data_IF_703967262660
#
_entry.id   IF_703967262660
#
_cell.length_a   1.000
_cell.length_b   1.000
_cell.length_c   1.000
_cell.angle_alpha   90.00
_cell.angle_beta   90.00
_cell.angle_gamma   90.00
#
_symmetry.space_group_name_H-M   'P 1'
#
loop_
_entity.id
_entity.type
_entity.pdbx_description
1 polymer ?
#
# COMPACT_ATOMS: atom_id res chain seq x y z
N UNK A 1 2.71 -21.02 -7.37
CA UNK A 1 4.09 -19.98 -7.91
C UNK A 1 2.68 -19.06 -8.55
N UNK A 2 2.92 -17.72 -8.64
CA UNK A 2 2.00 -17.16 -9.37
C UNK A 2 3.11 -16.50 -10.67
N UNK A 3 2.20 -16.43 -11.99
CA UNK A 3 2.80 -15.60 -13.31
C UNK A 3 2.79 -13.86 -12.50
N UNK A 4 4.04 -13.59 -12.60
CA UNK A 4 3.84 -11.85 -12.19
C UNK A 4 4.50 -11.00 -13.64
N UNK A 5 3.19 -10.10 -14.04
CA UNK A 5 3.73 -9.19 -15.23
C UNK A 5 4.28 -7.98 -14.11
N UNK A 6 5.87 -7.19 -14.88
CA UNK A 6 5.45 -5.85 -14.35
C UNK A 6 5.33 -4.69 -16.05
N UNK A 7 4.67 -3.74 -15.03
CA UNK A 7 4.71 -2.52 -16.31
C UNK A 7 4.87 -1.50 -15.67
N UNK A 8 5.60 -0.68 -16.33
CA UNK A 8 6.00 0.32 -15.94
C UNK A 8 4.39 1.79 -15.77
N UNK A 9 4.34 2.74 -14.98
CA UNK A 9 2.98 3.23 -14.18
C UNK A 9 2.74 3.71 -15.31
N UNK A 10 3.57 4.72 -16.82
CA UNK A 10 2.85 5.41 -17.50
C UNK A 10 2.38 4.65 -18.98
N UNK A 11 2.82 3.57 -18.51
CA UNK A 11 2.85 2.51 -20.01
C UNK A 11 1.26 1.28 -19.64
N UNK A 12 0.97 1.17 -19.19
CA UNK A 12 -0.15 -0.13 -18.41
C UNK A 12 -1.60 1.37 -19.13
N UNK A 13 -2.44 0.40 -19.72
CA UNK A 13 -3.33 1.31 -20.03
C UNK A 13 -4.97 0.16 -19.26
N UNK A 14 -5.73 1.03 -18.93
CA UNK A 14 -7.11 0.35 -18.04
C UNK A 14 -7.18 -1.06 -18.71
N UNK A 15 -7.75 -0.80 -20.54
CA UNK A 15 -7.54 -1.96 -21.09
C UNK A 15 -7.36 -3.20 -21.35
N UNK A 16 -5.83 -2.75 -21.41
CA UNK A 16 -5.03 -3.90 -21.21
C UNK A 16 -5.18 -4.86 -20.05
N UNK A 17 -5.65 -4.06 -18.74
CA UNK A 17 -5.79 -5.15 -17.50
C UNK A 17 -6.61 -5.29 -17.61
N UNK A 18 -8.10 -5.13 -18.16
CA UNK A 18 -9.29 -5.83 -18.90
C UNK A 18 -9.16 -6.99 -19.52
N UNK A 19 -8.28 -6.70 -20.66
CA UNK A 19 -7.82 -7.54 -21.89
C UNK A 19 -7.65 -9.00 -20.78
N UNK A 20 -6.19 -8.62 -19.96
CA UNK A 20 -5.37 -9.80 -19.60
C UNK A 20 -5.80 -10.77 -18.85
N UNK A 21 -7.08 -9.96 -17.83
CA UNK A 21 -7.54 -10.65 -16.97
C UNK A 21 -7.10 -11.08 -15.66
N UNK A 22 -6.25 -10.15 -15.46
CA UNK A 22 -5.02 -10.07 -13.94
C UNK A 22 -6.00 -10.26 -12.83
N UNK A 23 -5.59 -11.38 -11.73
CA UNK A 23 -6.50 -11.73 -10.72
C UNK A 23 -6.13 -10.64 -9.54
N UNK A 24 -4.70 -10.00 -9.46
CA UNK A 24 -4.54 -9.38 -8.53
C UNK A 24 -3.36 -7.81 -9.22
N UNK A 25 -3.93 -6.47 -8.17
CA UNK A 25 -2.28 -5.43 -9.02
C UNK A 25 -1.81 -4.98 -7.50
N UNK A 26 -0.73 -5.17 -8.21
CA UNK A 26 0.72 -4.51 -6.68
C UNK A 26 1.58 -3.13 -7.86
N UNK A 27 0.96 -1.74 -6.61
CA UNK A 27 1.35 -0.71 -6.70
C UNK A 27 2.38 -0.52 -6.13
N UNK A 28 3.41 -0.40 -6.99
CA UNK A 28 4.80 -0.84 -6.06
C UNK A 28 5.61 0.55 -5.82
N UNK A 29 7.02 0.89 -4.34
CA UNK A 29 7.07 1.84 -4.61
C UNK A 29 7.20 2.46 -5.50
N UNK A 30 7.86 4.08 -5.50
CA UNK A 30 7.98 4.99 -6.64
C UNK A 30 8.64 6.44 -6.40
N UNK A 31 9.03 7.33 -6.66
CA UNK A 31 9.51 8.75 -6.69
C UNK A 31 8.28 9.53 -6.75
N UNK A 32 8.81 10.43 -6.09
CA UNK A 32 7.85 11.43 -5.92
C UNK A 32 6.29 11.46 -5.65
N UNK A 33 5.41 11.89 -6.23
CA UNK A 33 3.91 11.65 -5.39
C UNK A 33 2.79 11.06 -6.18
N UNK A 34 1.34 11.24 -5.56
CA UNK A 34 0.54 10.19 -6.18
C UNK A 34 0.24 10.79 -7.52
N UNK A 35 0.44 12.41 -7.44
CA UNK A 35 0.15 12.85 -8.85
C UNK A 35 0.89 12.52 -10.46
N UNK A 36 2.24 12.45 -9.67
CA UNK A 36 3.46 11.83 -10.23
C UNK A 36 3.23 10.73 -10.69
N UNK A 37 2.50 9.61 -10.31
CA UNK A 37 2.61 8.16 -10.60
C UNK A 37 1.94 7.42 -11.52
N UNK A 38 1.81 8.06 -12.91
CA UNK A 38 1.36 8.34 -13.94
C UNK A 38 -0.22 7.42 -14.15
N UNK A 39 -0.80 6.39 -14.62
CA UNK A 39 -1.60 5.64 -14.50
C UNK A 39 -2.72 5.17 -13.23
N UNK A 40 -1.61 5.13 -12.48
CA UNK A 40 -2.16 4.29 -10.77
C UNK A 40 -3.08 4.97 -10.17
N UNK A 41 -3.41 6.40 -10.26
CA UNK A 41 -4.73 6.99 -10.17
C UNK A 41 -6.12 6.08 -10.40
N UNK A 42 -5.76 6.23 -11.61
CA UNK A 42 -6.36 5.97 -12.50
C UNK A 42 -7.03 4.24 -12.08
N UNK A 43 -5.73 3.31 -12.33
CA UNK A 43 -6.10 2.13 -11.82
C UNK A 43 -6.57 1.47 -10.50
N UNK A 44 -6.27 2.60 -9.70
CA UNK A 44 -7.47 2.03 -8.28
C UNK A 44 -8.18 3.01 -8.54
N UNK A 45 -8.81 3.60 -9.23
CA UNK A 45 -10.45 4.49 -9.08
C UNK A 45 -10.89 3.39 -9.99
N UNK A 46 -10.33 2.47 -11.15
CA UNK A 46 -10.95 1.72 -12.41
C UNK A 46 -11.62 0.18 -11.44
N UNK A 47 -10.26 -0.37 -10.84
CA UNK A 47 -10.18 -1.81 -10.12
C UNK A 47 -10.37 -1.78 -8.94
N UNK A 48 -10.90 -1.12 -8.14
CA UNK A 48 -10.77 -1.44 -6.73
C UNK A 48 -11.96 -2.02 -6.11
N UNK A 49 -12.81 -2.03 -7.33
CA UNK A 49 -14.32 -3.14 -6.49
C UNK A 49 -13.95 -4.56 -7.27
N UNK A 50 -13.20 -4.76 -8.31
CA UNK A 50 -13.38 -6.06 -8.63
C UNK A 50 -12.08 -6.80 -8.86
N UNK A 51 -10.90 -5.73 -8.45
CA UNK A 51 -9.42 -6.56 -8.36
C UNK A 51 -9.36 -6.27 -7.09
N UNK A 52 -8.15 -7.11 -5.97
CA UNK A 52 -7.40 -7.34 -5.18
C UNK A 52 -6.78 -6.58 -5.22
N UNK A 53 -5.82 -5.04 -4.12
CA UNK A 53 -5.09 -4.38 -4.84
C UNK A 53 -4.07 -4.08 -4.01
N UNK A 54 -2.84 -4.21 -4.09
CA UNK A 54 -1.97 -3.77 -2.73
C UNK A 54 -1.31 -2.77 -3.11
N UNK A 55 -1.00 -1.56 -2.48
CA UNK A 55 0.09 -0.61 -2.43
C UNK A 55 1.30 -0.89 -1.67
N UNK A 56 1.90 -0.17 -2.00
CA UNK A 56 3.48 -0.31 -1.39
C UNK A 56 4.14 0.49 -1.51
N UNK A 57 4.82 1.81 -0.37
CA UNK A 57 5.11 3.00 -0.06
C UNK A 57 4.05 4.55 -0.92
N UNK A 58 4.57 4.48 -2.47
CA UNK A 58 3.81 5.52 -3.24
C UNK A 58 2.43 4.77 -3.50
N UNK A 59 2.39 3.36 -3.66
CA UNK A 59 1.28 2.50 -3.87
C UNK A 59 -0.03 2.71 -2.56
N UNK A 60 0.84 2.99 -1.40
CA UNK A 60 -0.26 3.07 -0.08
C UNK A 60 -0.72 4.79 -0.17
N UNK A 61 0.09 5.67 -0.44
CA UNK A 61 -0.06 6.97 -1.02
C UNK A 61 -1.11 7.53 -1.81
N UNK A 62 -0.96 6.43 -2.93
CA UNK A 62 -2.29 6.73 -4.19
C UNK A 62 -3.69 5.99 -3.65
N UNK A 63 -3.70 5.40 -2.85
CA UNK A 63 -4.81 4.32 -2.26
C UNK A 63 -5.48 5.66 -1.33
N UNK A 64 -4.71 6.03 -0.93
CA UNK A 64 -4.98 7.10 0.36
C UNK A 64 -5.55 8.36 -0.22
N UNK A 65 -5.07 8.69 -1.05
CA UNK A 65 -5.59 10.04 -2.17
C UNK A 65 -6.61 9.50 -3.22
N UNK A 66 -6.86 8.68 -3.67
CA UNK A 66 -8.16 7.97 -4.74
C UNK A 66 -9.06 8.03 -3.49
N UNK A 67 -9.03 7.29 -2.60
CA UNK A 67 -10.60 7.51 -1.27
C UNK A 67 -10.23 8.64 -0.56
N UNK A 68 -9.46 10.11 -1.17
CA UNK A 68 -9.59 11.40 -0.56
C UNK A 68 -8.81 11.46 1.25
N UNK A 69 -8.29 10.73 1.09
CA UNK A 69 -7.03 10.89 2.41
C UNK A 69 -5.79 12.13 2.22
N UNK A 70 -5.94 13.00 2.69
CA UNK A 70 -4.80 14.15 2.35
C UNK A 70 -3.56 13.45 2.42
N UNK A 71 -2.57 13.24 1.47
CA UNK A 71 -1.00 13.45 1.86
C UNK A 71 0.08 14.72 2.10
N UNK A 72 0.67 14.61 3.02
CA UNK A 72 1.23 15.72 3.44
C UNK A 72 3.12 15.15 4.00
N UNK A 73 3.86 15.78 3.87
CA UNK A 73 5.18 15.96 4.20
C UNK A 73 5.44 15.18 5.72
N UNK A 74 6.22 14.39 5.99
CA UNK A 74 5.99 13.74 7.34
C UNK A 74 7.20 14.84 8.17
N UNK A 75 6.87 15.08 9.24
CA UNK A 75 8.16 15.74 10.25
C UNK A 75 9.40 15.30 10.17
N UNK A 76 9.77 13.45 10.13
CA UNK A 76 10.44 13.75 9.63
C UNK A 76 11.12 12.29 8.46
N UNK A 77 12.10 12.59 7.75
CA UNK A 77 12.41 11.96 6.40
C UNK A 77 12.78 10.53 6.84
N UNK A 78 12.16 9.40 6.41
CA UNK A 78 12.46 8.05 6.45
C UNK A 78 13.34 7.80 5.54
N UNK A 79 14.83 7.32 5.63
CA UNK A 79 15.43 6.53 4.65
C UNK A 79 16.43 5.35 4.87
N UNK A 80 15.92 4.16 5.02
CA UNK A 80 16.33 2.46 5.01
C UNK A 80 16.93 2.62 6.45
N UNK A 81 15.55 3.10 7.40
CA UNK A 81 15.49 3.32 8.80
C UNK A 81 14.61 1.86 8.73
N UNK A 82 14.52 0.86 9.42
CA UNK A 82 13.48 0.50 10.34
C UNK A 82 12.69 1.06 11.45
N UNK A 83 11.38 0.99 11.40
CA UNK A 83 10.35 1.10 12.67
C UNK A 83 9.59 0.43 13.28
N UNK A 84 9.56 -0.14 14.28
CA UNK A 84 8.28 -1.26 15.19
C UNK A 84 6.92 -0.39 14.60
N UNK A 85 6.40 -1.43 14.29
CA UNK A 85 5.10 -1.39 13.96
C UNK A 85 3.99 -2.43 14.16
N UNK A 86 2.90 -1.69 15.19
CA UNK A 86 1.85 -2.44 15.83
C UNK A 86 0.85 -1.97 14.95
N UNK A 87 -0.22 -3.55 14.71
CA UNK A 87 -1.19 -3.82 14.00
C UNK A 87 -2.14 -4.07 14.44
N UNK A 88 -3.30 -4.10 13.85
CA UNK A 88 -4.81 -4.62 14.15
C UNK A 88 -5.01 -5.79 14.09
N UNK A 89 -4.19 -7.22 13.11
CA UNK A 89 -4.09 -8.13 12.75
C UNK A 89 -5.13 -8.50 11.51
N UNK A 90 -5.78 -7.39 11.22
CA UNK A 90 -6.96 -7.04 10.02
C UNK A 90 -5.91 -7.18 8.72
N UNK A 91 -7.27 -7.45 7.79
CA UNK A 91 -6.27 -8.04 6.57
C UNK A 91 -5.13 -8.27 6.30
N UNK A 92 -3.76 -8.05 5.19
CA UNK A 92 -3.05 -8.91 5.06
C UNK A 92 -1.92 -8.91 6.60
N UNK A 93 -2.37 -8.00 7.71
CA UNK A 93 -1.92 -8.62 8.70
C UNK A 93 -2.30 -9.82 9.61
N UNK A 94 -2.95 -11.05 9.09
CA UNK A 94 -3.73 -11.64 9.22
C UNK A 94 -2.24 -13.08 10.13
N UNK A 95 -2.72 -13.51 11.07
CA UNK A 95 -1.67 -14.41 11.16
C UNK A 95 -0.23 -13.66 11.88
N UNK A 96 0.09 -12.19 11.48
CA UNK A 96 1.30 -11.99 11.46
C UNK A 96 1.64 -11.70 13.26
N UNK A 97 2.83 -11.63 13.59
CA UNK A 97 3.36 -10.90 14.98
C UNK A 97 2.54 -9.67 15.18
N UNK A 98 1.95 -9.35 16.48
CA UNK A 98 1.45 -7.80 17.04
C UNK A 98 2.24 -6.65 16.86
N UNK A 99 3.90 -7.14 16.67
CA UNK A 99 4.61 -5.87 16.42
C UNK A 99 5.47 -6.79 15.69
N UNK A 100 6.19 -5.47 14.54
CA UNK A 100 6.80 -6.17 13.41
C UNK A 100 7.67 -5.15 12.82
N UNK A 101 8.93 -5.51 13.29
CA UNK A 101 10.18 -4.63 12.37
C UNK A 101 9.69 -4.57 11.10
N UNK A 102 10.21 -3.40 10.71
CA UNK A 102 9.75 -2.76 9.06
C UNK A 102 10.52 -1.44 8.58
N UNK A 103 11.30 -1.53 7.14
CA UNK A 103 12.20 -0.49 6.43
C UNK A 103 10.99 0.35 6.00
N UNK A 104 11.65 1.86 6.14
CA UNK A 104 10.96 2.74 5.97
C UNK A 104 11.83 3.35 4.80
N UNK A 105 11.29 4.20 3.53
CA UNK A 105 12.10 5.11 2.85
C UNK A 105 10.93 6.04 1.79
N UNK A 106 10.23 7.12 3.39
CA UNK A 106 9.30 7.95 2.39
C UNK A 106 9.66 9.17 3.54
N UNK A 107 9.25 10.26 2.38
CA UNK A 107 8.95 11.78 3.15
C UNK A 107 7.45 12.15 3.13
N UNK A 108 6.65 11.66 2.49
CA UNK A 108 5.59 11.90 2.60
C UNK A 108 4.94 10.76 3.44
N UNK A 109 3.48 10.86 4.07
CA UNK A 109 2.38 10.01 4.70
C UNK A 109 0.75 10.88 4.53
N UNK A 110 0.33 9.34 4.47
CA UNK A 110 -1.44 9.69 5.06
C UNK A 110 -1.64 10.43 6.41
N UNK A 111 -2.12 12.11 6.41
CA UNK A 111 -2.61 12.17 7.19
C UNK A 111 -3.81 12.01 8.38
N UNK A 112 -3.31 11.27 9.16
CA UNK A 112 -4.50 10.95 10.00
C UNK A 112 -5.97 11.42 10.61
N UNK A 113 -5.87 13.45 10.52
CA UNK A 113 -6.42 13.60 10.55
C UNK A 113 -7.78 14.02 9.90
N UNK A 114 -6.77 13.52 8.14
CA UNK A 114 -7.84 13.21 7.23
C UNK A 114 -7.67 12.41 6.24
N UNK A 115 -7.64 11.49 7.14
CA UNK A 115 -8.33 9.92 6.41
C UNK A 115 -9.66 9.60 6.06
N UNK A 116 -9.66 9.51 4.74
CA UNK A 116 -10.56 9.30 3.69
C UNK A 116 -11.49 8.11 4.60
N UNK A 117 -12.73 8.25 4.34
CA UNK A 117 -14.19 7.78 5.17
C UNK A 117 -14.15 5.80 5.05
N UNK A 118 -13.78 5.70 3.38
CA UNK A 118 -13.70 4.58 3.38
C UNK A 118 -12.42 3.19 3.63
N UNK A 119 -11.69 4.25 4.51
CA UNK A 119 -10.43 3.54 4.65
C UNK A 119 -10.59 3.58 5.98
N UNK A 120 -9.70 2.23 6.80
CA UNK A 120 -9.25 2.12 8.24
C UNK A 120 -8.08 1.56 8.15
N UNK A 121 -7.79 2.23 9.05
CA UNK A 121 -6.47 2.24 9.15
C UNK A 121 -6.01 0.71 10.47
N UNK A 122 -5.20 0.01 9.71
CA UNK A 122 -4.30 -1.61 10.21
C UNK A 122 -3.12 -1.84 10.67
N UNK A 123 -2.47 -0.51 10.39
CA UNK A 123 -1.12 -0.44 11.35
C UNK A 123 -0.30 0.96 11.84
N UNK A 124 -0.33 1.02 12.29
CA UNK A 124 0.91 2.75 13.02
C UNK A 124 2.12 2.13 13.68
N UNK A 125 3.31 3.72 13.38
CA UNK A 125 4.05 3.22 14.26
C UNK A 125 3.80 3.78 15.89
N UNK A 126 4.75 3.72 16.78
CA UNK A 126 4.24 4.37 18.23
C UNK A 126 3.98 6.06 18.11
N UNK A 127 4.37 6.76 16.74
CA UNK A 127 4.28 8.05 17.46
C UNK A 127 3.18 8.67 16.16
N UNK A 128 2.48 7.35 15.83
CA UNK A 128 0.67 7.15 15.21
C UNK A 128 0.49 7.76 13.47
N UNK A 129 2.10 7.72 13.08
CA UNK A 129 2.18 7.64 11.57
C UNK A 129 1.16 6.80 11.14
N UNK A 130 0.69 6.67 10.60
CA UNK A 130 -0.02 5.66 9.37
C UNK A 130 0.88 4.61 8.36
N UNK A 131 0.77 3.06 9.24
CA UNK A 131 2.00 2.40 8.36
C UNK A 131 1.11 1.48 7.33
N UNK A 132 -0.41 1.19 7.79
CA UNK A 132 -1.08 0.86 7.41
C UNK A 132 -2.70 1.11 6.76
N UNK A 133 -3.23 0.69 5.79
CA UNK A 133 -4.40 0.63 5.09
C UNK A 133 -5.13 -0.22 4.60
N UNK A 134 -6.45 -0.17 4.71
CA UNK A 134 -7.82 -1.27 3.59
C UNK A 134 -8.97 -0.68 3.65
N UNK A 135 -9.22 -0.36 2.94
CA UNK A 135 -10.55 -0.50 2.57
C UNK A 135 -11.94 -1.16 3.33
N UNK A 136 -12.49 -0.33 3.70
CA UNK A 136 -13.31 -0.99 4.55
C UNK A 136 -14.46 -2.03 4.15
N UNK A 137 -15.06 -2.30 2.55
CA UNK A 137 -15.43 -3.00 1.77
C UNK A 137 -14.58 -3.86 0.93
N UNK A 138 -13.88 -3.17 0.14
CA UNK A 138 -13.20 -4.09 -0.78
C UNK A 138 -11.66 -4.36 -0.42
N UNK A 139 -11.55 -5.13 -1.43
CA UNK A 139 -9.91 -5.77 -1.23
C UNK A 139 -8.73 -5.08 -1.39
N UNK A 140 -8.43 -3.89 -0.66
CA UNK A 140 -7.71 -3.04 -1.11
C UNK A 140 -6.85 -2.90 0.22
N UNK A 141 -5.98 -2.90 0.09
CA UNK A 141 -4.64 -2.65 0.66
C UNK A 141 -3.36 -1.74 0.59
N UNK A 142 -2.80 -0.90 1.92
CA UNK A 142 -1.79 -0.27 1.42
C UNK A 142 -0.82 -0.24 2.62
N UNK A 143 0.52 -0.62 2.66
CA UNK A 143 1.32 -0.47 3.60
C UNK A 143 2.19 0.56 3.31
N UNK A 144 3.21 1.60 4.25
CA UNK A 144 3.75 2.93 4.00
C UNK A 144 5.30 1.91 3.70
N UNK A 145 5.61 0.90 4.42
CA UNK A 145 7.00 0.02 4.50
C UNK A 145 7.34 -0.46 3.43
N UNK A 146 8.38 -1.04 3.48
CA UNK A 146 8.95 -2.05 2.58
C UNK A 146 8.30 -3.39 3.09
N UNK A 147 7.70 -4.44 2.54
CA UNK A 147 7.63 -5.63 2.65
C UNK A 147 8.58 -6.22 2.67
N UNK A 148 8.95 -5.69 0.94
CA UNK A 148 9.51 -6.68 -0.25
C UNK A 148 11.67 -6.92 0.46
N UNK A 149 11.34 -5.40 1.56
CA UNK A 149 13.17 -5.36 2.42
C UNK A 149 13.33 -6.53 2.99
N UNK A 150 14.33 -7.05 2.93
CA UNK A 150 15.32 -8.07 3.93
C UNK A 150 15.38 -7.88 5.36
N UNK A 151 14.84 -6.21 5.62
CA UNK A 151 14.85 -6.07 6.76
C UNK A 151 13.68 -5.81 7.63
N UNK A 152 12.75 -6.37 6.55
CA UNK A 152 11.19 -6.68 7.26
C UNK A 152 11.19 -7.99 7.35
N UNK A 153 11.23 -8.25 8.60
CA UNK A 153 11.04 -10.22 8.71
C UNK A 153 9.81 -10.40 8.22
N UNK A 154 8.84 -9.88 8.72
CA UNK A 154 7.17 -10.39 8.60
C UNK A 154 6.96 -10.23 6.92
N UNK A 155 7.76 -9.28 6.21
CA UNK A 155 7.30 -9.10 4.72
C UNK A 155 6.71 -10.52 4.19
N UNK A 156 7.23 -11.29 3.82
CA UNK A 156 7.31 -12.09 2.75
C UNK A 156 5.38 -12.62 2.67
N UNK A 157 5.41 -13.05 4.70
CA UNK A 157 4.05 -13.33 5.25
C UNK A 157 3.34 -12.37 4.63
N UNK A 158 3.36 -11.04 4.78
CA UNK A 158 2.37 -10.12 4.41
C UNK A 158 1.79 -10.33 2.91
N UNK A 159 2.86 -10.62 2.22
CA UNK A 159 2.82 -10.65 0.57
C UNK A 159 2.16 -12.23 0.23
N UNK A 160 2.33 -13.02 0.64
CA UNK A 160 1.62 -14.38 0.93
C UNK A 160 0.26 -13.78 1.30
N UNK A 161 0.02 -13.06 2.35
CA UNK A 161 -1.72 -13.17 3.03
C UNK A 161 -2.50 -12.20 1.57
N UNK A 162 -1.52 -10.88 1.22
CA UNK A 162 -2.35 -10.67 -0.17
C UNK A 162 -2.44 -11.71 -1.26
N UNK A 163 -1.73 -12.69 -1.19
CA UNK A 163 -1.79 -13.62 -2.44
C UNK A 163 -3.31 -14.39 -2.06
N UNK A 164 -3.66 -14.67 -1.45
CA UNK A 164 -4.41 -15.65 -0.74
C UNK A 164 -6.25 -14.60 -0.64
N UNK A 165 -6.11 -13.51 -0.94
CA UNK A 165 -7.57 -12.63 -1.25
C UNK A 165 -8.09 -13.49 -3.07
#
# INVERSE_FOLDING_TARGET
KCKVEVHRNNKIEIDKIKKDKYQKIVISPGPGNPNQAGNCLKIVQHFYKTIPILGVCLGHQIIGQVFKSKIIQAKKIMHGKTSLIKHNKNGIFKGVKKIISATRYHSLIIDKKNLGKELVITAQTDDKIIMGIMHNKYNVHGVQFHPESIKTPEGMKLLKNFLNY
#
